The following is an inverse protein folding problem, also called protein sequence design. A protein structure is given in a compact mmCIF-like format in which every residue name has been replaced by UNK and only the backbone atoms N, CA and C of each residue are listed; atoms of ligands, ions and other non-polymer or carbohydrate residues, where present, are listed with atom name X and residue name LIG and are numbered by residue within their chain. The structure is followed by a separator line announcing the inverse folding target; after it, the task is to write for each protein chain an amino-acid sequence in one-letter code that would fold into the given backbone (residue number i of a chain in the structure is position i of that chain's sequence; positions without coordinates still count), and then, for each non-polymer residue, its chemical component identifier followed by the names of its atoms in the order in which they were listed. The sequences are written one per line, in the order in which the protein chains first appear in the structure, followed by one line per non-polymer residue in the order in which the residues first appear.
data_IF_867857753030
#
_entry.id   IF_867857753030
#
_cell.length_a   1.000
_cell.length_b   1.000
_cell.length_c   1.000
_cell.angle_alpha   90.00
_cell.angle_beta   90.00
_cell.angle_gamma   90.00
#
_symmetry.space_group_name_H-M   'P 1'
#
loop_
_entity.id
_entity.type
_entity.pdbx_description
1 polymer ?
#
# COMPACT_ATOMS: atom_id res chain seq x y z
N UNK A 1 -12.99 10.53 52.56
CA UNK A 1 -12.33 11.63 51.97
C UNK A 1 -12.83 12.37 50.44
N UNK A 2 -13.63 13.64 50.87
CA UNK A 2 -13.95 14.29 50.04
C UNK A 2 -13.44 14.50 49.03
N UNK A 3 -13.62 13.95 47.26
CA UNK A 3 -12.71 14.71 46.48
C UNK A 3 -13.47 15.91 45.48
N UNK A 4 -12.65 17.03 45.63
CA UNK A 4 -12.84 18.37 45.45
C UNK A 4 -13.63 18.41 43.70
N UNK A 5 -14.70 18.63 43.75
CA UNK A 5 -15.78 18.43 42.51
C UNK A 5 -14.62 19.04 41.22
N UNK A 6 -14.13 20.04 41.48
CA UNK A 6 -12.93 21.36 40.47
C UNK A 6 -11.91 20.25 40.01
N UNK A 7 -11.17 19.15 40.95
CA UNK A 7 -9.91 18.31 41.05
C UNK A 7 -10.47 17.09 40.36
N UNK A 8 -11.10 16.63 40.35
CA UNK A 8 -12.03 14.89 39.86
C UNK A 8 -11.65 14.96 38.25
N UNK A 9 -12.56 16.18 37.38
CA UNK A 9 -12.16 16.11 35.98
C UNK A 9 -10.68 16.38 35.62
N UNK A 10 -9.64 17.21 36.16
CA UNK A 10 -9.01 17.53 35.84
C UNK A 10 -8.26 16.10 35.65
N UNK A 11 -7.68 15.46 36.89
CA UNK A 11 -7.37 14.02 37.49
C UNK A 11 -7.90 13.30 36.45
N UNK A 12 -9.12 12.96 35.82
CA UNK A 12 -9.57 12.23 34.79
C UNK A 12 -8.63 12.63 33.74
N UNK A 13 -8.97 13.84 33.15
CA UNK A 13 -8.02 14.29 32.20
C UNK A 13 -6.47 14.05 32.26
N UNK A 14 -5.46 13.99 32.95
CA UNK A 14 -4.37 13.67 33.05
C UNK A 14 -4.20 12.14 33.38
N UNK A 15 -5.25 11.76 34.02
CA UNK A 15 -4.82 9.75 33.75
C UNK A 15 -5.38 9.76 32.24
N UNK A 16 -6.03 10.15 31.37
CA UNK A 16 -6.58 9.72 30.43
C UNK A 16 -5.39 9.90 29.53
N UNK A 17 -4.83 11.54 29.19
CA UNK A 17 -4.12 11.89 28.07
C UNK A 17 -2.77 11.27 28.56
N UNK A 18 -2.30 11.15 29.75
CA UNK A 18 -0.99 10.43 30.66
C UNK A 18 -0.77 8.97 29.92
N UNK A 19 -1.45 8.14 30.21
CA UNK A 19 -1.75 7.35 29.64
C UNK A 19 -1.30 6.98 28.09
N UNK A 20 -2.21 7.66 27.24
CA UNK A 20 -1.29 7.54 25.81
C UNK A 20 -0.14 8.15 25.70
N UNK A 21 0.50 9.14 26.28
CA UNK A 21 1.63 9.88 26.46
C UNK A 21 2.18 8.92 26.90
N UNK A 22 2.53 7.81 27.53
CA UNK A 22 3.29 6.99 27.74
C UNK A 22 3.27 5.92 26.76
N UNK A 23 2.30 5.43 26.07
CA UNK A 23 1.92 4.68 24.79
C UNK A 23 2.51 4.91 23.51
N UNK A 24 2.47 6.34 23.68
CA UNK A 24 3.49 7.15 22.23
C UNK A 24 4.68 6.81 22.75
N UNK A 25 5.72 7.27 23.98
CA UNK A 25 6.25 7.38 24.44
C UNK A 25 7.29 6.06 24.23
N UNK A 26 6.95 4.86 24.65
CA UNK A 26 7.54 3.92 24.56
C UNK A 26 7.63 3.07 23.07
N UNK A 27 7.04 3.92 22.24
CA UNK A 27 6.91 2.96 20.99
C UNK A 27 6.44 1.99 20.98
N UNK A 28 5.51 1.36 21.25
CA UNK A 28 4.52 0.69 21.66
C UNK A 28 3.72 0.43 20.90
N UNK A 29 3.36 1.36 20.00
CA UNK A 29 2.27 1.58 19.13
C UNK A 29 3.48 1.80 17.92
N UNK A 30 3.24 0.82 16.92
CA UNK A 30 3.49 0.85 15.96
C UNK A 30 2.72 0.63 14.68
N UNK A 31 2.32 1.96 14.21
CA UNK A 31 1.02 1.95 13.07
C UNK A 31 2.31 1.11 11.96
N UNK A 32 1.76 -0.32 11.63
CA UNK A 32 2.33 -0.92 10.67
C UNK A 32 1.60 -0.19 9.13
N UNK A 33 2.69 0.35 8.60
CA UNK A 33 2.06 1.36 7.27
C UNK A 33 3.70 0.32 6.77
N UNK A 34 3.13 -1.35 6.60
CA UNK A 34 4.11 -1.79 5.91
C UNK A 34 3.90 -1.88 4.71
N UNK A 35 4.69 -0.74 3.56
CA UNK A 35 4.66 -0.86 2.33
C UNK A 35 5.70 -1.61 2.12
N UNK A 36 6.41 -2.54 2.93
CA UNK A 36 7.51 -2.69 2.13
C UNK A 36 6.75 -4.50 1.34
N UNK A 37 7.17 -4.49 0.44
CA UNK A 37 7.07 -5.75 -0.58
C UNK A 37 7.89 -7.05 0.25
N UNK A 38 7.03 -8.19 0.50
CA UNK A 38 7.74 -9.04 0.64
C UNK A 38 8.33 -9.89 -0.41
N UNK A 39 9.05 -10.56 -0.07
CA UNK A 39 10.10 -11.46 -1.03
C UNK A 39 10.15 -12.32 -0.11
N UNK A 40 9.00 -13.44 -0.75
CA UNK A 40 9.44 -14.91 -0.08
C UNK A 40 10.24 -15.91 -0.86
N UNK A 41 11.40 -17.09 -0.37
CA UNK A 41 11.97 -17.43 -0.98
C UNK A 41 12.41 -17.27 -2.42
N UNK A 42 12.87 -15.96 -2.20
CA UNK A 42 13.60 -15.65 -3.24
C UNK A 42 12.60 -14.85 -4.85
N UNK A 43 11.36 -15.35 -4.10
CA UNK A 43 10.10 -14.84 -5.31
C UNK A 43 9.46 -13.82 -4.43
N UNK A 44 8.66 -13.40 -5.48
CA UNK A 44 7.57 -12.04 -4.82
C UNK A 44 6.73 -12.28 -4.33
N UNK A 45 6.11 -12.42 -3.03
CA UNK A 45 4.63 -12.58 -2.84
C UNK A 45 3.86 -11.45 -3.33
N UNK A 46 3.42 -11.79 -4.23
CA UNK A 46 2.04 -11.28 -5.13
C UNK A 46 1.49 -10.61 -4.70
N UNK A 47 0.65 -11.52 -3.77
CA UNK A 47 -0.35 -11.07 -2.66
C UNK A 47 0.06 -10.08 -1.71
N UNK A 48 1.17 -9.63 -1.28
CA UNK A 48 1.92 -7.99 -0.46
C UNK A 48 1.29 -7.07 -1.72
N UNK A 49 1.06 -7.50 -2.58
CA UNK A 49 1.20 -5.62 -3.71
C UNK A 49 -0.18 -5.22 -3.35
N UNK A 50 -0.28 -4.45 -2.87
CA UNK A 50 -1.11 -3.38 -2.82
C UNK A 50 -1.37 -2.28 -3.45
N UNK A 51 -2.77 -1.72 -3.52
CA UNK A 51 -2.92 -0.88 -4.97
C UNK A 51 -2.29 0.73 -4.52
N UNK A 52 -1.94 1.36 -3.01
CA UNK A 52 -1.53 1.82 -2.80
C UNK A 52 0.71 1.97 -3.16
N UNK A 53 0.85 0.90 -3.93
CA UNK A 53 2.44 0.98 -3.97
C UNK A 53 2.61 2.32 -5.65
N UNK A 54 3.55 2.39 -5.41
CA UNK A 54 3.97 3.03 -6.93
C UNK A 54 4.22 1.99 -8.17
N UNK A 55 3.97 2.62 -8.93
CA UNK A 55 4.30 1.78 -10.04
C UNK A 55 5.90 1.61 -9.93
N UNK A 56 6.90 3.03 -9.90
CA UNK A 56 8.36 2.86 -10.33
C UNK A 56 8.92 2.03 -9.37
N UNK A 57 8.11 1.74 -7.77
CA UNK A 57 8.64 1.00 -6.59
C UNK A 57 8.61 -0.40 -7.06
N UNK A 58 7.76 -0.53 -7.41
CA UNK A 58 7.26 -2.18 -8.60
C UNK A 58 8.59 -2.68 -9.39
N UNK A 59 8.49 -1.37 -10.45
CA UNK A 59 9.54 -1.66 -11.32
C UNK A 59 10.98 -2.14 -10.83
N UNK A 60 11.01 -1.20 -10.47
CA UNK A 60 12.52 -0.92 -9.67
C UNK A 60 12.70 -1.98 -8.79
N UNK A 61 12.21 -3.06 -7.63
CA UNK A 61 12.31 -3.87 -6.96
C UNK A 61 12.37 -5.17 -7.63
N UNK A 62 11.30 -4.86 -8.56
CA UNK A 62 11.35 -6.35 -9.89
C UNK A 62 12.49 -6.59 -11.00
N UNK A 63 12.93 -5.34 -10.88
CA UNK A 63 14.05 -5.09 -12.44
C UNK A 63 13.40 -5.12 -13.12
N UNK A 64 12.12 -4.91 -13.23
CA UNK A 64 10.78 -5.07 -15.20
C UNK A 64 11.53 -3.76 -15.83
N UNK A 65 11.39 -3.95 -16.94
CA UNK A 65 11.40 -2.53 -18.10
C UNK A 65 10.10 -2.01 -18.17
N UNK A 66 10.56 -1.01 -17.90
CA UNK A 66 9.36 0.21 -17.50
C UNK A 66 8.88 0.32 -18.81
N UNK A 67 8.84 0.03 -20.27
CA UNK A 67 8.13 -0.05 -21.13
C UNK A 67 7.61 -1.55 -21.74
N UNK A 68 8.27 -2.35 -21.17
CA UNK A 68 7.34 -3.95 -21.31
C UNK A 68 5.93 -3.82 -20.14
N UNK A 69 6.20 -3.01 -18.88
CA UNK A 69 5.25 -2.67 -18.00
C UNK A 69 3.92 -1.97 -18.73
N UNK A 70 4.75 -0.65 -19.12
CA UNK A 70 3.55 0.10 -19.75
C UNK A 70 2.81 -0.23 -21.12
N UNK A 71 3.49 -1.12 -21.96
CA UNK A 71 2.96 -2.19 -22.89
C UNK A 71 2.12 -3.15 -22.20
N UNK A 72 2.12 -3.92 -21.44
CA UNK A 72 1.67 -4.85 -21.06
C UNK A 72 0.36 -4.62 -20.25
N UNK A 73 0.24 -3.61 -19.55
CA UNK A 73 -1.11 -2.68 -18.69
C UNK A 73 -1.54 -1.58 -19.96
N UNK A 74 -1.28 -1.56 -21.34
CA UNK A 74 -1.61 -0.54 -22.32
C UNK A 74 -1.66 0.99 -21.68
N UNK A 75 -0.73 0.93 -20.64
CA UNK A 75 -0.82 2.72 -20.37
C UNK A 75 -0.54 3.87 -21.25
N UNK A 76 -1.09 4.90 -21.29
CA UNK A 76 -0.87 5.75 -22.36
C UNK A 76 1.20 6.34 -21.71
N UNK A 77 1.94 6.76 -22.87
CA UNK A 77 2.94 7.06 -22.75
C UNK A 77 3.38 8.20 -21.45
N UNK A 78 2.38 9.46 -21.38
CA UNK A 78 2.55 10.16 -20.53
C UNK A 78 2.30 9.72 -18.89
N UNK A 79 1.75 8.66 -18.79
CA UNK A 79 1.02 8.16 -17.64
C UNK A 79 1.97 8.64 -17.08
N UNK A 80 1.70 8.96 -15.41
CA UNK A 80 2.99 9.43 -14.37
C UNK A 80 3.90 7.98 -14.01
N UNK A 81 5.31 7.91 -13.80
CA UNK A 81 5.34 6.41 -13.28
C UNK A 81 5.58 6.56 -11.57
N UNK A 82 4.83 7.51 -11.12
CA UNK A 82 4.52 8.42 -9.58
C UNK A 82 3.60 7.97 -9.39
N UNK A 83 2.23 7.04 -10.29
CA UNK A 83 1.09 6.94 -9.97
C UNK A 83 1.16 6.30 -9.10
N UNK A 84 -0.13 5.14 -8.40
CA UNK A 84 -0.32 4.44 -7.76
C UNK A 84 -0.39 3.81 -8.77
N UNK A 85 -1.03 2.11 -8.45
CA UNK A 85 -1.21 1.16 -9.21
C UNK A 85 -2.54 0.45 -9.06
N UNK A 86 -3.31 1.11 -7.84
CA UNK A 86 -4.98 1.35 -8.09
C UNK A 86 -5.54 2.47 -9.12
N UNK A 87 -4.88 3.20 -9.53
CA UNK A 87 -4.62 4.42 -10.58
C UNK A 87 -4.46 4.08 -11.94
N UNK A 88 -3.97 2.93 -12.00
CA UNK A 88 -3.82 1.80 -13.29
C UNK A 88 -5.37 0.77 -13.66
N UNK A 89 -5.78 0.67 -12.40
CA UNK A 89 -7.29 -0.31 -12.46
C UNK A 89 -8.09 0.72 -12.99
N UNK A 90 -8.29 2.05 -12.79
CA UNK A 90 -9.49 2.96 -13.01
C UNK A 90 -8.97 3.23 -14.76
N UNK A 91 -7.53 3.14 -15.07
CA UNK A 91 -7.56 3.66 -16.44
C UNK A 91 -8.13 2.73 -17.27
N UNK A 92 -7.18 1.18 -16.43
CA UNK A 92 -7.79 0.13 -17.75
C UNK A 92 -9.55 -0.38 -17.49
N UNK A 93 -9.79 0.39 -16.60
CA UNK A 93 -11.57 -0.05 -16.08
C UNK A 93 -12.21 1.06 -17.17
N UNK A 94 -11.55 2.36 -17.66
CA UNK A 94 -12.06 3.17 -19.11
C UNK A 94 -12.00 2.60 -20.57
N UNK A 95 -10.52 2.14 -20.37
CA UNK A 95 -10.17 1.46 -21.58
C UNK A 95 -10.52 0.35 -21.94
N UNK A 96 -10.90 -0.66 -21.13
CA UNK A 96 -11.47 -2.15 -21.17
C UNK A 96 -12.81 -2.33 -20.41
N UNK A 97 -14.07 -1.86 -20.89
CA UNK A 97 -15.39 -1.78 -19.99
C UNK A 97 -15.77 -3.46 -20.12
N UNK A 98 -15.12 -3.88 -21.17
CA UNK A 98 -15.35 -5.34 -21.49
C UNK A 98 -14.57 -6.39 -20.27
N UNK A 99 -13.54 -5.64 -19.51
CA UNK A 99 -13.02 -6.71 -18.44
C UNK A 99 -13.73 -6.61 -17.04
N UNK A 100 -14.76 -7.52 -17.09
CA UNK A 100 -15.77 -7.04 -15.76
C UNK A 100 -15.27 -7.02 -14.42
N UNK A 101 -14.07 -7.83 -14.33
CA UNK A 101 -12.85 -8.27 -12.94
C UNK A 101 -11.71 -7.03 -12.86
N UNK A 102 -11.64 -6.25 -13.76
CA UNK A 102 -10.27 -5.09 -13.56
C UNK A 102 -10.64 -4.79 -12.02
N UNK A 103 -9.59 -5.27 -11.30
CA UNK A 103 -9.20 -5.14 -9.73
C UNK A 103 -7.83 -5.16 -9.52
N UNK A 104 -7.47 -5.00 -8.25
CA UNK A 104 -5.96 -5.47 -8.14
C UNK A 104 -5.24 -6.55 -8.21
N UNK A 105 -6.52 -7.59 -8.36
CA UNK A 105 -6.33 -9.29 -8.16
C UNK A 105 -5.74 -9.39 -9.70
N UNK A 106 -6.37 -8.33 -10.64
CA UNK A 106 -6.72 -8.71 -12.22
C UNK A 106 -4.53 -8.31 -12.17
N UNK A 107 -4.20 -6.81 -11.65
CA UNK A 107 -2.89 -6.83 -11.99
C UNK A 107 -1.82 -7.67 -11.11
N UNK A 108 -2.34 -7.98 -10.06
CA UNK A 108 -1.43 -8.94 -9.25
C UNK A 108 -1.40 -10.66 -10.29
N UNK A 109 -2.17 -10.81 -10.57
CA UNK A 109 -2.06 -12.12 -11.40
C UNK A 109 -1.27 -11.96 -13.06
N UNK A 110 -1.18 -10.65 -13.99
CA UNK A 110 -0.30 -10.03 -14.95
C UNK A 110 0.98 -9.90 -14.47
N UNK A 111 1.21 -9.62 -13.32
CA UNK A 111 2.44 -8.68 -12.68
C UNK A 111 3.38 -10.42 -12.47
N UNK A 112 2.43 -11.26 -11.88
CA UNK A 112 2.79 -12.62 -11.61
C UNK A 112 3.13 -13.52 -12.83
N UNK A 113 2.66 -13.44 -14.02
CA UNK A 113 2.55 -13.47 -15.29
C UNK A 113 4.10 -12.68 -15.89
N UNK A 114 4.08 -11.56 -15.37
CA UNK A 114 5.63 -11.13 -16.42
C UNK A 114 6.70 -10.95 -15.23
N UNK A 115 6.74 -11.65 -14.21
CA UNK A 115 8.01 -11.52 -12.95
C UNK A 115 8.54 -13.44 -13.72
N UNK A 116 7.50 -14.09 -13.11
CA UNK A 116 7.78 -15.48 -13.94
C UNK A 116 7.85 -15.65 -15.61
N UNK A 117 7.42 -14.66 -16.23
CA UNK A 117 7.79 -15.19 -17.97
C UNK A 117 9.30 -15.14 -18.47
N UNK A 118 9.93 -13.95 -17.09
CA UNK A 118 11.31 -13.97 -17.56
C UNK A 118 12.00 -15.08 -17.69
N UNK A 119 13.17 -15.45 -18.34
CA UNK A 119 14.07 -16.87 -18.61
C UNK A 119 14.91 -16.37 -17.08
#
# INVERSE_FOLDING_TARGET
MKVNKFWFPIIVIVIFFGTIMVGMATGTWKTENDKTLKIVDGKLDVSSIRGSHRIMEIVKTFHLDKEEFYKTFDLPKDFPPTSKLKDIVEVLREKHPELVNISMNYIREKLDELINKKP
#
